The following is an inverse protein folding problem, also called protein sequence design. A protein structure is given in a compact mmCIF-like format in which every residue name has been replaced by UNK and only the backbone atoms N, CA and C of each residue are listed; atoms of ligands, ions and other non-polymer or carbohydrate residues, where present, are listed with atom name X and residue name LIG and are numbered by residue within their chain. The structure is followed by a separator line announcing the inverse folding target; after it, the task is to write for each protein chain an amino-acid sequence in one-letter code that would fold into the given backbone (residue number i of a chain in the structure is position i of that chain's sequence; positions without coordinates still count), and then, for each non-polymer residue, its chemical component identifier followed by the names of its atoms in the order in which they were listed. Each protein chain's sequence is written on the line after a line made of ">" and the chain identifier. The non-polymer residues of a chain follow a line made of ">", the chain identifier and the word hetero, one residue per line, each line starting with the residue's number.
data_IF_678346031816
#
_entry.id   IF_678346031816
#
_cell.length_a   1.000
_cell.length_b   1.000
_cell.length_c   1.000
_cell.angle_alpha   90.00
_cell.angle_beta   90.00
_cell.angle_gamma   90.00
#
_symmetry.space_group_name_H-M   'P 1'
#
loop_
_entity.id
_entity.type
_entity.pdbx_description
1 polymer ?
#
# COMPACT_ATOMS: atom_id res chain seq x y z
N UNK A 1 89.04 11.63 54.09
CA UNK A 1 88.78 10.75 55.92
C UNK A 1 87.92 12.06 55.77
N UNK A 2 86.35 11.88 56.28
CA UNK A 2 85.33 10.57 56.41
C UNK A 2 85.79 10.04 57.46
N UNK A 3 85.07 9.72 58.71
CA UNK A 3 83.90 9.04 57.85
C UNK A 3 82.58 9.35 59.20
N UNK A 4 81.19 8.96 59.07
CA UNK A 4 80.25 9.30 58.12
C UNK A 4 78.65 8.91 58.75
N UNK A 5 77.88 9.51 57.65
CA UNK A 5 76.19 9.27 57.90
C UNK A 5 75.19 9.83 58.62
N UNK A 6 74.22 10.67 58.60
CA UNK A 6 72.86 10.64 58.74
C UNK A 6 71.90 9.70 57.94
N UNK A 7 70.96 9.24 57.90
CA UNK A 7 69.64 8.70 57.60
C UNK A 7 68.51 8.18 58.45
N UNK A 8 67.55 9.11 58.28
CA UNK A 8 66.25 8.84 58.13
C UNK A 8 65.46 7.85 57.45
N UNK A 9 64.38 7.48 57.46
CA UNK A 9 62.95 7.21 57.09
C UNK A 9 62.73 5.87 57.09
N UNK A 10 61.29 5.45 56.42
CA UNK A 10 60.59 4.36 55.49
C UNK A 10 60.14 3.39 56.61
N UNK A 11 58.71 3.39 56.65
CA UNK A 11 57.98 2.54 56.21
C UNK A 11 56.76 3.00 55.15
N UNK A 12 55.74 2.46 54.81
CA UNK A 12 54.81 3.46 53.66
C UNK A 12 53.40 2.04 53.59
N UNK A 13 52.47 3.24 53.80
CA UNK A 13 50.96 2.31 53.70
C UNK A 13 51.20 2.16 52.44
N UNK A 14 50.82 0.81 51.89
CA UNK A 14 50.15 0.14 50.72
C UNK A 14 49.02 0.55 50.48
N UNK A 15 48.97 1.55 50.26
CA UNK A 15 47.07 1.60 49.25
C UNK A 15 47.00 1.02 47.81
N UNK A 16 46.39 -0.10 47.38
CA UNK A 16 46.24 -0.76 46.51
C UNK A 16 44.85 0.18 45.91
N UNK A 17 45.12 1.00 44.86
CA UNK A 17 44.14 1.49 43.75
C UNK A 17 43.72 0.53 43.04
N UNK A 18 42.82 -0.51 42.90
CA UNK A 18 42.37 -1.33 42.01
C UNK A 18 41.32 -0.46 41.23
N UNK A 19 42.12 0.00 40.02
CA UNK A 19 41.70 0.20 38.56
C UNK A 19 40.99 -0.60 38.38
N UNK A 20 39.55 -0.71 38.26
CA UNK A 20 38.51 -1.45 37.38
C UNK A 20 38.51 -1.16 36.30
N UNK A 21 39.36 -1.29 35.10
CA UNK A 21 39.02 -1.07 34.13
C UNK A 21 37.44 -2.07 33.55
N UNK A 22 36.40 -1.45 33.81
CA UNK A 22 35.50 -2.23 32.93
C UNK A 22 35.80 -1.46 31.30
N UNK A 23 35.80 -2.26 30.45
CA UNK A 23 36.12 -1.58 29.52
C UNK A 23 35.31 -1.09 28.70
N UNK A 24 35.22 -0.10 28.56
CA UNK A 24 33.93 0.83 27.67
C UNK A 24 34.47 0.38 26.37
N UNK A 25 33.88 -0.73 25.99
CA UNK A 25 33.77 -1.06 24.73
C UNK A 25 32.65 -0.13 23.74
N UNK A 26 33.95 0.76 23.08
CA UNK A 26 32.94 1.45 21.95
C UNK A 26 32.46 0.53 20.95
N UNK A 27 31.14 1.32 20.96
CA UNK A 27 29.92 0.36 19.95
C UNK A 27 30.05 0.75 18.41
N UNK A 28 30.39 -0.01 17.92
CA UNK A 28 30.84 0.40 16.55
C UNK A 28 29.28 1.02 15.61
N UNK A 29 29.52 1.04 14.57
CA UNK A 29 28.49 1.85 13.93
C UNK A 29 27.37 1.25 13.35
N UNK A 30 27.11 -0.25 13.72
CA UNK A 30 25.89 -1.14 13.55
C UNK A 30 24.98 -0.78 14.87
N UNK A 31 26.22 -1.31 16.19
CA UNK A 31 25.56 -0.89 17.75
C UNK A 31 25.03 0.43 17.59
N UNK A 32 25.53 1.30 16.93
CA UNK A 32 25.16 2.89 17.09
C UNK A 32 23.61 2.93 16.38
N UNK A 33 23.93 2.47 15.21
CA UNK A 33 22.45 2.61 13.92
C UNK A 33 21.28 1.53 14.96
N UNK A 34 21.48 0.28 15.51
CA UNK A 34 20.73 0.15 15.72
C UNK A 34 19.68 0.62 17.13
N UNK A 35 21.15 1.30 17.97
CA UNK A 35 20.18 2.25 18.91
C UNK A 35 19.83 3.42 18.56
N UNK A 36 20.14 4.44 17.55
CA UNK A 36 19.20 4.93 17.03
C UNK A 36 17.82 5.10 16.49
N UNK A 37 17.58 3.39 15.69
CA UNK A 37 16.73 3.33 15.15
C UNK A 37 15.82 2.91 16.71
N UNK A 38 15.88 2.42 18.07
CA UNK A 38 15.42 2.47 18.99
C UNK A 38 15.07 3.71 19.04
N UNK A 39 15.83 4.93 19.45
CA UNK A 39 15.22 5.97 19.39
C UNK A 39 14.22 7.05 18.46
N UNK A 40 14.29 6.27 17.35
CA UNK A 40 13.42 7.08 16.41
C UNK A 40 12.10 6.11 16.76
N UNK A 41 12.02 4.83 16.84
CA UNK A 41 10.50 4.38 17.55
C UNK A 41 9.95 4.72 18.45
N UNK A 42 10.88 5.59 19.38
CA UNK A 42 10.81 5.93 20.59
C UNK A 42 10.23 7.45 20.51
N UNK A 43 10.26 7.70 19.35
CA UNK A 43 9.42 9.41 19.31
C UNK A 43 11.05 9.85 19.43
N UNK A 44 12.27 9.42 19.97
CA UNK A 44 13.22 10.87 20.99
C UNK A 44 14.38 10.76 19.72
N UNK A 45 13.68 11.76 18.94
CA UNK A 45 14.59 12.14 17.83
C UNK A 45 15.65 12.77 17.95
N UNK A 46 15.76 13.26 18.96
CA UNK A 46 16.99 14.15 19.75
C UNK A 46 18.27 13.40 19.90
N UNK A 47 17.90 12.37 20.86
CA UNK A 47 19.25 11.27 20.53
C UNK A 47 19.63 10.43 19.59
N UNK A 48 18.79 9.86 18.94
CA UNK A 48 18.73 9.43 17.60
C UNK A 48 19.20 10.35 16.80
N UNK A 49 19.58 11.47 16.44
CA UNK A 49 19.97 12.30 15.84
C UNK A 49 21.75 12.58 16.31
N UNK A 50 22.01 12.36 17.43
CA UNK A 50 23.11 12.40 18.04
C UNK A 50 23.98 11.18 18.00
N UNK A 51 23.34 9.69 18.07
CA UNK A 51 23.72 8.62 17.72
C UNK A 51 24.22 8.76 16.19
N UNK A 52 23.57 8.78 15.12
CA UNK A 52 23.15 8.76 13.61
C UNK A 52 24.58 9.81 13.64
N UNK A 53 25.00 10.91 14.34
CA UNK A 53 26.00 11.30 14.14
C UNK A 53 27.26 10.96 14.60
N UNK A 54 27.37 9.97 15.62
CA UNK A 54 28.73 8.93 15.82
C UNK A 54 28.57 8.13 14.88
N UNK A 55 27.95 7.53 14.42
CA UNK A 55 27.99 6.06 14.06
C UNK A 55 28.41 6.80 12.14
N UNK A 56 28.10 7.64 11.53
CA UNK A 56 28.52 8.89 10.71
C UNK A 56 29.96 8.61 11.11
N UNK A 57 30.81 9.35 11.95
CA UNK A 57 32.08 9.67 12.22
C UNK A 57 32.79 8.57 12.03
N UNK A 58 32.55 7.04 12.71
CA UNK A 58 33.18 5.96 12.22
C UNK A 58 33.13 5.76 10.64
N UNK A 59 31.54 5.81 10.02
CA UNK A 59 31.65 4.95 8.73
C UNK A 59 31.30 6.39 7.73
N UNK A 60 31.98 7.38 7.46
CA UNK A 60 31.32 8.19 6.98
C UNK A 60 30.94 8.89 5.45
N UNK A 61 31.53 6.99 4.56
CA UNK A 61 30.47 7.30 3.41
C UNK A 61 29.56 5.77 3.38
N UNK A 62 28.66 5.89 4.54
CA UNK A 62 27.49 5.02 4.45
C UNK A 62 26.49 5.62 4.26
N UNK A 63 25.33 5.38 3.01
CA UNK A 63 24.78 5.98 2.88
C UNK A 63 23.24 5.16 3.75
N UNK A 64 23.06 4.72 4.14
CA UNK A 64 21.77 4.13 5.03
C UNK A 64 21.99 5.18 6.32
N UNK A 65 22.82 5.49 6.82
CA UNK A 65 22.87 6.10 8.01
C UNK A 65 22.71 7.62 7.64
N UNK A 66 23.38 8.16 6.73
CA UNK A 66 22.68 9.49 6.83
C UNK A 66 21.39 9.65 6.04
N UNK A 67 20.90 8.58 4.84
CA UNK A 67 18.96 8.39 5.18
C UNK A 67 18.54 8.85 6.58
N UNK A 68 18.72 7.91 7.51
CA UNK A 68 18.14 7.67 8.44
C UNK A 68 18.41 8.86 9.33
N UNK A 69 19.25 9.92 9.40
CA UNK A 69 20.05 10.82 9.82
C UNK A 69 18.83 11.85 9.06
N UNK A 70 18.79 11.87 8.04
CA UNK A 70 18.28 12.71 7.10
C UNK A 70 16.83 12.64 7.73
N UNK A 71 15.76 11.58 7.73
CA UNK A 71 14.81 10.73 7.93
C UNK A 71 14.68 11.22 9.70
N UNK A 72 15.39 10.97 10.84
CA UNK A 72 15.37 11.63 12.23
C UNK A 72 15.40 13.15 11.99
N UNK A 73 15.73 13.62 10.85
CA UNK A 73 16.00 15.15 11.21
C UNK A 73 14.10 15.80 10.35
N UNK A 74 13.41 14.75 9.83
CA UNK A 74 12.32 15.50 9.37
C UNK A 74 11.18 14.76 10.36
N UNK A 75 11.60 13.91 10.95
CA UNK A 75 10.45 13.39 12.16
C UNK A 75 10.93 14.57 13.01
N UNK A 76 11.67 15.04 13.37
CA UNK A 76 12.04 15.86 14.09
C UNK A 76 11.47 17.28 14.19
N UNK A 77 11.31 17.76 12.49
CA UNK A 77 10.68 18.89 11.89
C UNK A 77 11.47 19.71 11.52
N UNK A 78 12.80 18.85 11.60
CA UNK A 78 13.89 20.23 10.97
C UNK A 78 14.00 20.09 9.60
N UNK A 79 12.99 20.42 8.34
CA UNK A 79 13.05 20.35 7.34
C UNK A 79 14.14 21.23 6.85
N UNK A 80 15.12 22.09 7.32
CA UNK A 80 16.20 22.40 6.86
C UNK A 80 17.13 21.47 6.86
N UNK A 81 17.28 20.92 7.93
CA UNK A 81 18.71 19.97 8.15
C UNK A 81 17.92 18.12 7.58
N UNK A 82 16.70 18.25 7.01
CA UNK A 82 16.41 17.23 6.74
C UNK A 82 16.83 17.46 4.69
N UNK A 83 16.10 18.03 4.18
CA UNK A 83 16.86 18.61 3.42
C UNK A 83 18.30 18.33 2.81
N UNK A 84 18.86 19.13 3.64
CA UNK A 84 20.53 19.28 3.42
C UNK A 84 21.09 18.25 3.86
N UNK A 85 20.65 17.02 4.13
CA UNK A 85 21.51 15.76 4.46
C UNK A 85 20.81 15.01 3.42
N UNK A 86 19.63 15.06 3.29
CA UNK A 86 18.86 13.87 2.02
C UNK A 86 19.56 14.25 0.51
N UNK A 87 19.11 15.85 0.19
CA UNK A 87 19.08 15.99 -1.34
C UNK A 87 20.50 15.81 -1.80
N UNK A 88 21.75 15.71 -1.40
CA UNK A 88 23.02 15.62 -1.89
C UNK A 88 22.97 13.67 -2.09
N UNK A 89 22.24 12.89 -1.82
CA UNK A 89 22.05 11.57 -1.42
C UNK A 89 21.36 11.10 -3.09
N UNK A 90 20.58 11.47 -3.34
CA UNK A 90 19.64 11.01 -4.41
C UNK A 90 20.06 10.89 -5.69
N UNK A 91 21.25 11.49 -6.12
CA UNK A 91 22.34 11.07 -7.15
C UNK A 91 23.53 10.45 -7.07
N UNK A 92 23.65 9.23 -5.69
CA UNK A 92 24.52 8.33 -5.40
C UNK A 92 23.91 7.46 -5.74
N UNK A 93 24.99 6.28 -6.37
CA UNK A 93 24.38 4.99 -7.00
C UNK A 93 23.73 3.88 -5.97
N UNK A 94 24.45 3.93 -4.64
CA UNK A 94 23.08 3.20 -3.41
C UNK A 94 22.08 4.10 -3.25
N UNK A 95 21.54 4.83 -3.77
CA UNK A 95 20.02 5.54 -3.76
C UNK A 95 18.66 5.10 -4.08
N UNK A 96 17.90 4.81 -3.18
CA UNK A 96 16.81 3.83 -4.09
C UNK A 96 15.50 4.90 -3.28
N UNK A 97 14.61 3.91 -3.92
CA UNK A 97 13.43 4.48 -3.61
C UNK A 97 12.84 4.86 -2.43
N UNK A 98 12.88 4.99 -1.27
CA UNK A 98 13.02 5.62 -0.08
C UNK A 98 13.60 6.51 0.15
N UNK A 99 14.91 6.99 -0.51
CA UNK A 99 15.75 8.35 -0.64
C UNK A 99 14.82 9.21 -1.52
N UNK A 100 13.86 9.29 -2.45
CA UNK A 100 13.08 9.65 -2.95
C UNK A 100 11.62 9.62 -2.43
N UNK A 101 10.82 9.08 -1.83
CA UNK A 101 10.06 9.31 -0.66
C UNK A 101 10.26 10.51 0.49
N UNK A 102 11.07 9.86 1.49
CA UNK A 102 12.38 11.20 2.31
C UNK A 102 11.93 12.10 1.69
N UNK A 103 12.62 12.50 0.57
CA UNK A 103 12.84 13.83 -0.12
C UNK A 103 11.41 14.45 -0.47
N UNK A 104 10.59 13.40 -1.35
CA UNK A 104 9.00 14.08 -1.51
C UNK A 104 8.43 14.27 -0.52
N UNK A 105 8.69 14.02 0.74
CA UNK A 105 7.73 14.43 2.28
C UNK A 105 8.58 15.50 2.86
N UNK A 106 9.79 15.73 2.54
CA UNK A 106 10.54 16.62 2.63
C UNK A 106 10.00 18.19 2.10
N UNK A 107 9.80 18.16 0.79
CA UNK A 107 9.44 19.18 -0.16
C UNK A 107 7.92 19.40 0.08
N UNK A 108 6.96 18.38 0.39
CA UNK A 108 5.78 18.39 0.82
C UNK A 108 5.40 19.38 1.72
N UNK A 109 6.22 19.15 2.91
CA UNK A 109 6.32 19.94 4.41
C UNK A 109 7.11 21.36 3.92
N UNK A 110 7.25 21.36 3.06
CA UNK A 110 7.91 22.73 3.02
C UNK A 110 7.68 23.58 1.65
N UNK A 111 5.63 23.45 1.38
CA UNK A 111 5.40 23.44 0.38
C UNK A 111 5.99 23.69 -1.11
N UNK A 112 7.38 23.06 -1.08
CA UNK A 112 7.76 23.17 -2.17
C UNK A 112 7.45 22.04 -3.29
N UNK A 113 6.29 22.42 -3.46
CA UNK A 113 5.52 21.31 -4.64
C UNK A 113 5.80 20.59 -5.62
N UNK A 114 6.60 22.38 -6.84
CA UNK A 114 7.54 22.18 -7.73
C UNK A 114 8.96 21.44 -8.19
N UNK A 115 9.49 21.38 -6.45
CA UNK A 115 10.31 20.65 -6.37
C UNK A 115 10.18 18.89 -6.36
N UNK A 116 8.96 18.53 -5.58
CA UNK A 116 8.72 17.38 -4.94
C UNK A 116 7.88 16.93 -6.84
N UNK A 117 7.46 17.20 -7.43
CA UNK A 117 7.18 16.86 -8.48
C UNK A 117 8.13 16.66 -10.22
N UNK A 118 9.08 17.66 -9.80
CA UNK A 118 10.49 17.10 -10.69
C UNK A 118 11.72 16.20 -9.77
N UNK A 119 11.02 15.52 -8.50
CA UNK A 119 11.55 14.73 -7.47
C UNK A 119 10.96 13.55 -8.30
N UNK A 120 9.85 13.45 -8.14
CA UNK A 120 9.14 12.15 -8.51
C UNK A 120 9.42 11.75 -9.64
N UNK A 121 9.23 12.93 -10.79
CA UNK A 121 9.50 12.73 -12.24
C UNK A 121 11.00 12.17 -12.62
N UNK A 122 12.16 12.44 -11.20
CA UNK A 122 13.65 12.12 -11.82
C UNK A 122 13.54 10.20 -10.59
N UNK A 123 12.57 10.29 -9.93
CA UNK A 123 12.68 8.99 -9.51
C UNK A 123 11.60 7.81 -10.27
N UNK A 124 10.68 7.88 -10.84
CA UNK A 124 9.75 7.48 -11.86
C UNK A 124 11.02 6.87 -12.91
N UNK A 125 12.13 8.00 -13.49
CA UNK A 125 12.72 7.53 -14.80
C UNK A 125 13.74 6.94 -14.14
N UNK A 126 14.21 6.96 -12.88
CA UNK A 126 15.42 6.05 -12.12
C UNK A 126 15.04 4.87 -11.81
N UNK A 127 13.36 4.71 -11.51
CA UNK A 127 12.66 3.30 -10.79
C UNK A 127 11.41 3.04 -11.95
N UNK A 128 11.22 2.41 -12.99
CA UNK A 128 9.94 2.84 -13.42
C UNK A 128 8.72 1.59 -13.42
N UNK A 129 9.39 0.88 -12.69
CA UNK A 129 8.41 -0.17 -12.31
C UNK A 129 8.88 -0.79 -10.78
N UNK A 130 7.95 0.75 -9.85
CA UNK A 130 8.15 1.21 -8.63
C UNK A 130 6.88 1.88 -8.24
N UNK A 131 5.70 1.00 -7.45
CA UNK A 131 4.50 1.61 -7.36
C UNK A 131 4.81 2.35 -6.33
N UNK A 132 5.35 3.15 -5.29
CA UNK A 132 5.48 3.26 -4.33
C UNK A 132 5.65 4.99 -5.03
N UNK A 133 6.58 5.04 -6.10
CA UNK A 133 6.98 6.33 -6.86
C UNK A 133 5.67 7.00 -7.43
N UNK A 134 4.68 6.29 -7.94
CA UNK A 134 3.56 6.79 -8.66
C UNK A 134 2.46 6.58 -7.48
N UNK A 135 2.49 6.05 -5.89
CA UNK A 135 1.65 6.51 -4.77
C UNK A 135 1.87 7.82 -4.46
N UNK A 136 2.99 8.40 -4.28
CA UNK A 136 3.40 9.27 -3.89
C UNK A 136 3.26 10.60 -4.73
N UNK A 137 3.34 10.53 -5.92
CA UNK A 137 3.56 11.63 -6.87
C UNK A 137 2.05 11.52 -7.05
N UNK A 138 1.18 10.86 -6.96
CA UNK A 138 -0.47 10.88 -6.87
C UNK A 138 -0.98 11.46 -5.99
N UNK A 139 -0.71 11.57 -4.76
CA UNK A 139 -1.02 12.17 -3.45
C UNK A 139 -0.35 13.62 -3.81
N UNK A 140 0.44 13.85 -4.49
CA UNK A 140 1.20 15.08 -4.50
C UNK A 140 0.19 15.94 -5.86
N UNK A 141 0.12 15.69 -6.61
CA UNK A 141 -1.20 15.67 -7.71
C UNK A 141 -2.22 16.25 -7.26
N UNK A 142 -2.78 15.14 -5.95
CA UNK A 142 -4.17 15.05 -5.10
C UNK A 142 -4.07 16.63 -4.49
N UNK A 143 -3.09 16.75 -3.85
CA UNK A 143 -2.78 18.25 -2.74
C UNK A 143 -2.57 19.41 -3.65
N UNK A 144 -2.02 18.78 -4.86
CA UNK A 144 -1.96 20.05 -5.63
C UNK A 144 -3.98 20.40 -6.52
N UNK A 145 -4.24 19.64 -5.74
CA UNK A 145 -5.56 19.60 -6.69
C UNK A 145 -5.62 19.21 -8.10
N UNK A 146 -4.77 18.51 -9.09
CA UNK A 146 -5.03 17.95 -10.08
C UNK A 146 -5.57 16.21 -9.75
N UNK A 147 -6.69 16.39 -9.86
CA UNK A 147 -7.68 15.30 -9.43
C UNK A 147 -7.58 14.42 -10.77
N UNK A 148 -7.31 14.72 -11.78
CA UNK A 148 -7.08 13.53 -13.02
C UNK A 148 -5.83 13.44 -13.61
N UNK A 149 -5.03 13.98 -13.12
CA UNK A 149 -3.29 13.32 -12.81
C UNK A 149 -3.40 12.93 -11.94
N UNK A 150 -3.99 12.73 -10.79
CA UNK A 150 -3.58 12.00 -9.69
C UNK A 150 -3.92 10.58 -9.87
N UNK A 151 -5.39 10.62 -10.42
CA UNK A 151 -5.82 9.15 -11.21
C UNK A 151 -4.95 8.37 -12.10
N UNK A 152 -4.73 9.36 -12.90
CA UNK A 152 -3.87 8.47 -14.14
C UNK A 152 -2.24 8.26 -13.63
N UNK A 153 -2.38 9.19 -12.84
CA UNK A 153 -0.27 8.38 -11.99
C UNK A 153 -0.78 6.97 -11.25
N UNK A 154 -2.02 6.98 -10.11
CA UNK A 154 -2.04 5.58 -9.65
C UNK A 154 -2.57 4.57 -10.40
N UNK A 155 -3.39 5.00 -11.34
CA UNK A 155 -3.60 3.90 -12.31
C UNK A 155 -2.40 3.32 -13.37
N UNK A 156 -1.37 4.44 -13.39
CA UNK A 156 0.05 3.47 -14.37
C UNK A 156 0.62 3.26 -13.08
N UNK A 157 0.72 3.03 -12.08
CA UNK A 157 1.22 3.21 -10.73
C UNK A 157 0.29 1.10 -10.67
N UNK A 158 -0.47 0.87 -11.05
CA UNK A 158 -1.06 0.19 -10.88
C UNK A 158 -0.07 -0.85 -12.22
N UNK A 159 -0.45 -0.67 -13.26
CA UNK A 159 0.22 -0.78 -14.50
C UNK A 159 1.74 -1.53 -14.21
N UNK A 160 2.34 -0.77 -13.80
CA UNK A 160 3.55 -1.20 -13.92
C UNK A 160 4.49 -1.71 -12.35
N UNK A 161 3.28 -1.97 -11.55
CA UNK A 161 3.86 -2.55 -9.78
C UNK A 161 2.28 -3.04 -9.41
N UNK A 162 1.41 -3.96 -10.02
CA UNK A 162 0.24 -4.60 -9.11
C UNK A 162 0.24 -5.10 -8.24
N UNK A 163 1.50 -5.19 -7.44
CA UNK A 163 1.61 -5.99 -6.09
C UNK A 163 1.67 -4.98 -4.91
N UNK A 164 1.44 -3.14 -5.37
CA UNK A 164 1.58 -2.42 -4.42
C UNK A 164 0.01 -1.90 -4.30
N UNK A 165 -0.17 -1.97 -2.88
CA UNK A 165 -1.87 -2.19 -2.36
C UNK A 165 -2.21 -0.39 -2.87
N UNK A 166 -1.09 0.83 -2.09
CA UNK A 166 -1.24 2.24 -2.16
C UNK A 166 -2.26 2.79 -3.28
N UNK A 167 -1.63 2.30 -4.73
CA UNK A 167 -2.56 2.55 -5.92
C UNK A 167 -3.24 2.15 -6.20
N UNK A 168 -4.12 1.00 -5.55
CA UNK A 168 -5.46 0.21 -6.05
C UNK A 168 -6.42 1.39 -4.85
N UNK A 169 -5.87 1.51 -3.52
CA UNK A 169 -6.61 2.66 -2.96
C UNK A 169 -6.79 3.75 -3.23
N UNK A 170 -6.15 4.41 -3.52
CA UNK A 170 -6.10 6.09 -4.16
C UNK A 170 -6.97 5.57 -5.29
N UNK A 171 -7.13 4.69 -6.17
CA UNK A 171 -7.41 5.04 -7.34
C UNK A 171 -8.86 4.49 -7.26
N UNK A 172 -9.32 3.56 -6.32
CA UNK A 172 -10.43 3.32 -6.21
C UNK A 172 -11.63 4.08 -5.40
N UNK A 173 -10.68 4.73 -4.88
CA UNK A 173 -11.22 6.10 -3.91
C UNK A 173 -11.70 7.27 -4.94
N UNK A 174 -10.63 7.64 -5.73
CA UNK A 174 -10.79 8.87 -6.87
C UNK A 174 -11.95 7.93 -7.92
N UNK A 175 -12.18 6.81 -8.13
CA UNK A 175 -13.09 6.03 -8.84
C UNK A 175 -14.20 6.02 -8.59
N UNK A 176 -14.43 5.91 -7.45
CA UNK A 176 -16.03 6.44 -6.21
C UNK A 176 -16.70 7.64 -6.94
N UNK A 177 -15.77 8.82 -7.06
CA UNK A 177 -16.43 10.09 -7.59
C UNK A 177 -16.19 10.06 -8.57
N UNK A 178 -15.93 9.01 -9.56
CA UNK A 178 -16.14 9.19 -11.76
C UNK A 178 -17.67 8.99 -11.44
N UNK A 179 -17.93 8.76 -12.81
CA UNK A 179 -19.10 7.92 -13.58
C UNK A 179 -18.73 6.31 -14.13
N UNK A 180 -17.16 5.93 -13.24
CA UNK A 180 -17.16 4.64 -13.88
C UNK A 180 -16.76 3.96 -12.23
N UNK A 181 -17.83 3.29 -11.36
CA UNK A 181 -18.11 2.81 -10.25
C UNK A 181 -17.21 1.24 -10.74
N UNK A 182 -17.59 0.39 -11.49
CA UNK A 182 -16.62 -0.74 -11.87
C UNK A 182 -15.53 -0.33 -11.26
N UNK A 183 -14.75 0.20 -11.57
CA UNK A 183 -13.18 0.25 -10.99
C UNK A 183 -13.15 0.68 -9.76
N UNK A 184 -14.12 1.47 -8.96
CA UNK A 184 -13.75 1.52 -7.83
C UNK A 184 -14.35 0.05 -7.08
N UNK A 185 -14.92 -0.60 -7.56
CA UNK A 185 -15.30 -1.95 -6.97
C UNK A 185 -13.76 -2.87 -7.25
N UNK A 186 -13.50 -3.26 -8.19
CA UNK A 186 -12.38 -3.99 -8.67
C UNK A 186 -11.10 -3.56 -8.42
N UNK A 187 -11.02 -2.31 -7.87
CA UNK A 187 -9.68 -1.70 -7.29
C UNK A 187 -9.62 -1.96 -5.95
N UNK A 188 -10.74 -1.09 -5.53
CA UNK A 188 -11.28 -1.67 -3.84
C UNK A 188 -10.92 -2.92 -3.41
N UNK A 189 -11.56 -3.92 -4.36
CA UNK A 189 -11.54 -5.61 -3.65
C UNK A 189 -10.21 -5.92 -4.15
N UNK A 190 -9.14 -5.68 -4.84
CA UNK A 190 -8.27 -6.20 -5.31
C UNK A 190 -7.35 -5.45 -4.21
N UNK A 191 -7.19 -4.33 -3.33
CA UNK A 191 -6.78 -3.29 -2.39
C UNK A 191 -7.04 -4.02 -1.01
N UNK A 192 -8.61 -4.61 -0.83
CA UNK A 192 -8.63 -5.28 0.56
C UNK A 192 -8.10 -6.86 0.28
N UNK A 193 -7.89 -7.22 -0.51
CA UNK A 193 -7.18 -8.62 -1.10
C UNK A 193 -5.58 -8.24 -0.74
N UNK A 194 -4.63 -7.52 -0.87
CA UNK A 194 -3.55 -7.10 -0.88
C UNK A 194 -3.42 -6.30 0.29
N UNK A 195 -4.18 -5.94 1.40
CA UNK A 195 -3.85 -5.19 2.31
C UNK A 195 -5.44 -5.42 3.38
N UNK A 196 -5.76 -6.57 3.99
CA UNK A 196 -6.70 -7.39 4.05
C UNK A 196 -7.08 -6.70 5.74
N UNK A 197 -6.21 -6.31 5.94
CA UNK A 197 -6.21 -6.29 7.74
C UNK A 197 -6.08 -4.67 8.37
N UNK A 198 -6.12 -3.54 8.04
CA UNK A 198 -5.93 -1.97 8.67
C UNK A 198 -7.19 -1.43 8.51
N UNK A 199 -6.99 -0.52 9.20
CA UNK A 199 -8.37 0.73 9.24
C UNK A 199 -8.32 1.04 7.60
N UNK A 200 -7.61 0.97 7.02
CA UNK A 200 -8.19 1.42 5.13
C UNK A 200 -8.79 0.41 4.48
N UNK A 201 -8.67 -1.29 5.15
CA UNK A 201 -9.22 -1.83 4.74
C UNK A 201 -10.68 -1.59 4.82
N UNK A 202 -10.89 -1.27 6.22
CA UNK A 202 -12.50 -1.38 6.37
C UNK A 202 -12.80 -0.23 5.63
N UNK A 203 -12.18 1.41 5.90
CA UNK A 203 -12.73 2.12 4.73
C UNK A 203 -13.15 1.59 4.16
N UNK A 204 -12.63 1.19 2.67
CA UNK A 204 -12.59 0.84 1.62
C UNK A 204 -13.74 -0.41 1.54
N UNK A 205 -14.11 -1.10 2.29
CA UNK A 205 -15.10 -2.49 2.52
C UNK A 205 -16.55 -0.96 2.04
N UNK A 206 -16.45 0.07 2.92
CA UNK A 206 -17.57 1.06 2.40
C UNK A 206 -17.77 1.48 0.75
N UNK A 207 -16.79 1.57 0.45
CA UNK A 207 -16.79 2.46 -0.58
C UNK A 207 -16.55 0.93 -1.71
N UNK A 208 -16.25 0.16 -1.47
CA UNK A 208 -16.83 -1.33 -2.35
C UNK A 208 -18.25 -1.43 -2.60
N UNK A 209 -18.77 -1.28 -1.45
CA UNK A 209 -20.58 -1.46 -1.09
C UNK A 209 -21.24 0.10 -1.59
N UNK A 210 -20.66 1.01 -1.34
CA UNK A 210 -21.23 2.12 -1.54
C UNK A 210 -21.21 2.23 -3.45
N UNK A 211 -19.92 1.83 -3.89
CA UNK A 211 -20.04 1.79 -5.16
C UNK A 211 -20.78 0.71 -5.97
N UNK A 212 -20.90 -0.06 -5.17
CA UNK A 212 -22.26 -1.57 -5.99
C UNK A 212 -23.52 -0.89 -5.75
N UNK A 213 -23.71 0.15 -5.17
CA UNK A 213 -25.22 0.86 -5.04
C UNK A 213 -25.47 1.78 -5.86
N UNK A 214 -24.44 2.65 -5.86
CA UNK A 214 -23.86 3.61 -7.21
C UNK A 214 -24.39 3.22 -8.60
N UNK A 215 -23.47 1.70 -8.81
CA UNK A 215 -23.89 0.99 -10.03
C UNK A 215 -25.02 0.95 -10.54
N UNK A 216 -25.89 0.22 -9.18
CA UNK A 216 -27.20 0.30 -9.57
C UNK A 216 -28.34 0.78 -9.52
N UNK A 217 -27.74 2.11 -9.06
CA UNK A 217 -28.78 3.12 -9.07
C UNK A 217 -28.82 4.06 -9.96
N UNK A 218 -27.88 3.84 -11.24
CA UNK A 218 -27.64 4.18 -12.73
C UNK A 218 -28.20 3.59 -13.73
N UNK A 219 -29.10 3.61 -14.45
CA UNK A 219 -29.62 2.50 -14.82
C UNK A 219 -28.74 2.89 -16.72
N UNK A 220 -28.42 3.93 -16.76
CA UNK A 220 -27.18 4.53 -17.63
C UNK A 220 -26.63 3.56 -17.96
N UNK A 221 -25.61 2.86 -17.24
CA UNK A 221 -24.64 2.40 -16.75
C UNK A 221 -24.99 1.21 -17.87
N UNK A 222 -26.45 0.29 -17.99
CA UNK A 222 -26.71 -1.16 -18.51
C UNK A 222 -27.89 -0.77 -19.73
N UNK A 223 -27.69 0.20 -19.94
CA UNK A 223 -28.82 0.64 -21.12
C UNK A 223 -28.15 0.73 -22.77
N UNK A 224 -27.31 0.22 -22.53
CA UNK A 224 -26.21 0.41 -23.86
C UNK A 224 -25.56 -0.92 -24.10
N UNK A 225 -26.02 -2.05 -23.50
CA UNK A 225 -25.18 -3.72 -23.51
C UNK A 225 -25.38 -4.58 -24.80
N UNK A 226 -24.71 -4.64 -25.63
CA UNK A 226 -24.64 -5.73 -26.45
C UNK A 226 -24.96 -6.90 -25.89
N UNK A 227 -25.93 -7.87 -26.87
CA UNK A 227 -25.97 -8.97 -26.49
C UNK A 227 -25.38 -10.03 -26.91
N UNK A 228 -24.59 -10.54 -25.63
CA UNK A 228 -23.70 -11.48 -25.21
C UNK A 228 -23.99 -12.80 -25.81
N UNK A 229 -25.27 -13.37 -26.30
CA UNK A 229 -25.62 -14.75 -26.00
C UNK A 229 -26.07 -14.95 -27.91
N UNK A 230 -26.57 -13.99 -28.21
CA UNK A 230 -27.04 -13.77 -29.79
C UNK A 230 -26.17 -14.33 -30.84
N UNK A 231 -24.90 -14.15 -30.54
CA UNK A 231 -23.22 -13.71 -31.25
C UNK A 231 -22.66 -15.12 -31.45
N UNK A 232 -23.25 -16.11 -31.68
CA UNK A 232 -22.74 -17.76 -31.60
C UNK A 232 -22.29 -17.89 -32.94
N UNK A 233 -21.46 -16.81 -33.91
CA UNK A 233 -20.51 -16.91 -35.05
C UNK A 233 -19.44 -16.06 -34.80
N UNK A 234 -19.35 -15.35 -33.94
CA UNK A 234 -18.48 -14.02 -33.56
C UNK A 234 -18.11 -14.27 -32.13
N UNK A 235 -17.29 -15.38 -31.76
CA UNK A 235 -16.13 -15.66 -30.31
C UNK A 235 -15.23 -14.84 -30.65
N UNK A 236 -15.06 -13.72 -31.74
CA UNK A 236 -14.04 -12.97 -31.69
C UNK A 236 -14.11 -11.48 -31.84
N UNK A 237 -15.66 -10.99 -32.05
CA UNK A 237 -15.81 -9.89 -32.42
C UNK A 237 -16.97 -9.27 -31.49
N UNK A 238 -17.59 -10.33 -30.64
CA UNK A 238 -18.75 -9.90 -29.89
C UNK A 238 -18.46 -8.48 -28.63
N UNK A 239 -17.62 -8.43 -28.34
CA UNK A 239 -16.76 -7.14 -27.00
C UNK A 239 -15.88 -6.55 -27.34
N UNK A 240 -15.79 -5.24 -27.45
CA UNK A 240 -15.07 -4.07 -27.67
C UNK A 240 -14.26 -3.99 -26.50
N UNK A 241 -14.26 -3.99 -25.20
CA UNK A 241 -13.39 -3.69 -24.48
C UNK A 241 -13.85 -4.28 -22.99
N UNK A 242 -12.69 -4.87 -22.20
CA UNK A 242 -13.59 -5.38 -20.78
C UNK A 242 -14.43 -4.75 -19.93
N UNK A 243 -14.62 -3.65 -20.23
CA UNK A 243 -16.17 -2.59 -19.91
C UNK A 243 -17.27 -3.46 -19.68
N UNK A 244 -17.39 -3.43 -21.13
CA UNK A 244 -18.81 -3.69 -22.31
C UNK A 244 -18.62 -5.46 -21.64
N UNK A 245 -17.80 -6.28 -21.45
CA UNK A 245 -18.71 -7.60 -21.01
C UNK A 245 -18.52 -7.99 -19.69
N UNK A 246 -17.97 -7.18 -18.69
CA UNK A 246 -18.78 -6.82 -17.18
C UNK A 246 -19.68 -6.59 -16.99
N UNK A 247 -20.28 -5.47 -17.56
CA UNK A 247 -21.51 -4.95 -17.82
C UNK A 247 -22.71 -5.98 -18.41
N UNK A 248 -22.39 -6.09 -19.63
CA UNK A 248 -23.47 -7.49 -20.17
C UNK A 248 -23.46 -8.49 -19.52
N UNK A 249 -21.82 -9.36 -18.68
CA UNK A 249 -22.28 -10.40 -18.04
C UNK A 249 -22.99 -9.52 -16.74
N UNK A 250 -22.74 -9.01 -15.61
CA UNK A 250 -23.26 -8.37 -14.56
C UNK A 250 -24.98 -8.15 -14.99
N UNK A 251 -25.27 -7.53 -15.99
CA UNK A 251 -26.61 -7.33 -16.77
C UNK A 251 -27.70 -8.26 -16.18
N UNK A 252 -26.99 -9.60 -16.35
CA UNK A 252 -28.19 -10.64 -16.77
C UNK A 252 -28.65 -11.08 -15.32
N UNK A 253 -27.94 -10.24 -14.47
CA UNK A 253 -28.25 -10.59 -13.13
C UNK A 253 -29.28 -9.32 -12.38
N UNK A 254 -29.40 -8.34 -13.15
CA UNK A 254 -30.24 -7.21 -11.92
C UNK A 254 -31.33 -7.67 -11.50
N UNK A 255 -31.70 -8.74 -12.19
CA UNK A 255 -33.25 -9.14 -10.84
C UNK A 255 -32.81 -9.74 -9.44
N UNK A 256 -31.66 -9.75 -9.05
CA UNK A 256 -31.34 -10.46 -8.01
C UNK A 256 -30.91 -9.25 -7.00
N UNK A 257 -31.14 -7.81 -7.72
CA UNK A 257 -30.69 -6.32 -6.38
C UNK A 257 -32.39 -6.17 -6.80
N UNK A 258 -33.23 -6.31 -6.99
CA UNK A 258 -34.52 -5.31 -7.02
C UNK A 258 -34.72 -5.28 -5.75
N UNK A 259 -34.53 -5.88 -4.77
CA UNK A 259 -34.94 -5.66 -3.45
C UNK A 259 -33.88 -4.49 -2.77
N UNK A 260 -32.94 -4.43 -3.46
CA UNK A 260 -31.97 -3.89 -2.85
C UNK A 260 -30.38 -4.52 -2.77
N UNK A 261 -29.30 -3.42 -2.20
CA UNK A 261 -27.88 -3.78 -2.10
C UNK A 261 -27.59 -4.73 -0.97
N UNK A 262 -27.93 -5.53 -0.35
CA UNK A 262 -27.57 -6.27 0.69
C UNK A 262 -26.93 -7.48 0.45
N UNK A 263 -25.86 -7.87 1.53
CA UNK A 263 -25.09 -9.01 1.32
C UNK A 263 -25.59 -10.50 0.59
N UNK A 264 -26.83 -11.01 1.06
CA UNK A 264 -26.90 -12.22 0.52
C UNK A 264 -27.49 -12.25 -0.85
N UNK A 265 -27.90 -10.43 -1.41
CA UNK A 265 -28.58 -10.30 -3.04
C UNK A 265 -26.78 -10.49 -3.10
N UNK A 266 -26.07 -9.47 -3.14
CA UNK A 266 -24.74 -9.42 -3.65
C UNK A 266 -23.72 -10.74 -3.75
N UNK A 267 -23.96 -11.71 -2.68
CA UNK A 267 -23.43 -12.56 -3.17
C UNK A 267 -23.99 -13.74 -3.87
N UNK A 268 -25.31 -13.90 -4.00
CA UNK A 268 -26.19 -14.23 -5.02
C UNK A 268 -25.79 -13.87 -6.65
N UNK A 269 -25.87 -12.21 -6.94
CA UNK A 269 -25.48 -11.37 -7.80
C UNK A 269 -24.11 -11.92 -8.28
N UNK A 270 -23.05 -11.62 -7.53
CA UNK A 270 -21.65 -12.58 -7.66
C UNK A 270 -21.20 -13.74 -8.29
N UNK A 271 -22.14 -14.82 -7.45
CA UNK A 271 -21.66 -15.94 -7.43
C UNK A 271 -22.09 -16.34 -8.83
N UNK A 272 -23.55 -15.65 -9.12
CA UNK A 272 -23.98 -15.80 -10.74
C UNK A 272 -23.06 -15.07 -11.77
N UNK A 273 -22.76 -13.92 -11.61
CA UNK A 273 -21.43 -13.61 -12.18
C UNK A 273 -20.30 -13.92 -12.83
N UNK A 274 -19.59 -14.53 -11.52
CA UNK A 274 -18.56 -15.79 -12.09
C UNK A 274 -18.76 -16.37 -12.74
N UNK A 275 -20.18 -17.36 -12.23
CA UNK A 275 -20.13 -18.26 -13.09
C UNK A 275 -20.47 -17.78 -15.05
N UNK A 276 -21.04 -16.81 -15.19
CA UNK A 276 -21.51 -16.47 -16.42
C UNK A 276 -20.22 -15.68 -16.93
N UNK A 277 -19.15 -15.70 -16.32
CA UNK A 277 -17.80 -14.86 -16.77
C UNK A 277 -17.57 -15.91 -17.41
N UNK A 278 -17.10 -16.98 -15.80
CA UNK A 278 -16.10 -17.60 -16.96
C UNK A 278 -16.64 -18.74 -18.17
N UNK A 279 -17.87 -18.56 -18.62
CA UNK A 279 -18.90 -19.50 -19.88
C UNK A 279 -18.80 -18.42 -21.08
N UNK A 280 -18.28 -17.21 -20.58
CA UNK A 280 -18.29 -16.27 -21.73
C UNK A 280 -17.08 -15.15 -22.23
N UNK A 281 -16.50 -14.46 -21.33
CA UNK A 281 -15.18 -13.05 -21.61
C UNK A 281 -14.09 -13.91 -20.53
N UNK A 282 -13.89 -14.70 -19.77
CA UNK A 282 -12.47 -14.94 -19.46
C UNK A 282 -11.16 -15.52 -20.33
N UNK A 283 -11.53 -16.22 -21.26
CA UNK A 283 -10.70 -16.44 -22.24
C UNK A 283 -10.18 -15.26 -22.89
N UNK A 284 -10.72 -14.29 -22.86
CA UNK A 284 -10.45 -12.75 -23.23
C UNK A 284 -9.97 -11.43 -22.92
N UNK A 285 -10.35 -12.14 -21.30
CA UNK A 285 -10.11 -11.26 -20.18
C UNK A 285 -10.14 -11.42 -18.58
N UNK A 286 -8.44 -12.25 -18.70
CA UNK A 286 -8.29 -13.17 -17.72
C UNK A 286 -8.33 -12.29 -16.23
N UNK A 287 -8.38 -12.19 -15.03
CA UNK A 287 -8.61 -11.32 -13.84
C UNK A 287 -7.98 -11.97 -12.48
N UNK A 288 -7.05 -12.25 -12.01
CA UNK A 288 -6.47 -12.87 -10.99
C UNK A 288 -7.66 -12.80 -9.95
N UNK A 289 -8.16 -11.54 -9.76
CA UNK A 289 -9.59 -11.27 -8.64
C UNK A 289 -10.62 -12.55 -8.81
N UNK A 290 -10.90 -12.34 -10.22
CA UNK A 290 -12.39 -12.86 -10.82
C UNK A 290 -11.92 -14.80 -10.91
N UNK A 291 -10.66 -14.88 -10.49
CA UNK A 291 -9.57 -16.36 -10.34
C UNK A 291 -9.87 -16.78 -8.82
N UNK A 292 -9.47 -15.21 -8.13
CA UNK A 292 -9.43 -15.96 -6.89
C UNK A 292 -11.48 -16.30 -6.13
N UNK A 293 -12.44 -15.88 -7.01
CA UNK A 293 -13.73 -16.37 -6.89
C UNK A 293 -14.00 -17.12 -7.00
N UNK A 294 -13.44 -17.82 -8.12
CA UNK A 294 -13.75 -19.07 -9.15
C UNK A 294 -13.38 -20.21 -7.91
N UNK A 295 -12.11 -19.90 -7.39
CA UNK A 295 -11.32 -20.87 -6.63
C UNK A 295 -12.45 -20.80 -5.41
N UNK A 296 -12.48 -19.69 -4.90
CA UNK A 296 -13.37 -19.56 -3.51
C UNK A 296 -14.46 -20.13 -3.56
N UNK A 297 -15.71 -20.43 -4.99
CA UNK A 297 -16.73 -20.45 -5.14
C UNK A 297 -16.13 -22.57 -4.97
N UNK A 298 -15.44 -22.92 -5.54
CA UNK A 298 -14.89 -24.35 -6.12
C UNK A 298 -14.81 -25.11 -4.80
N UNK A 299 -14.11 -24.30 -3.97
CA UNK A 299 -13.91 -24.94 -2.54
C UNK A 299 -15.13 -24.73 -1.65
N UNK A 300 -15.85 -23.84 -1.51
CA UNK A 300 -16.80 -23.16 -0.75
C UNK A 300 -16.58 -22.44 0.05
N UNK A 301 -16.20 -21.55 0.03
CA UNK A 301 -14.83 -20.57 0.62
C UNK A 301 -15.83 -19.28 0.20
N UNK A 302 -16.83 -19.04 -0.77
CA UNK A 302 -17.59 -17.88 -1.32
C UNK A 302 -17.92 -17.58 -0.75
N UNK A 303 -18.80 -17.25 0.21
CA UNK A 303 -20.18 -17.20 0.86
C UNK A 303 -19.30 -16.46 2.06
N UNK A 304 -18.24 -17.18 3.17
CA UNK A 304 -17.49 -16.38 3.92
C UNK A 304 -16.53 -15.42 3.39
N UNK A 305 -16.08 -15.55 2.57
CA UNK A 305 -15.75 -14.00 1.63
C UNK A 305 -16.65 -12.94 1.42
N UNK A 306 -17.30 -12.91 1.24
CA UNK A 306 -18.22 -12.13 1.16
C UNK A 306 -18.94 -11.51 2.02
N UNK A 307 -19.07 -12.68 3.31
CA UNK A 307 -19.55 -11.80 4.22
C UNK A 307 -18.34 -11.30 5.14
N UNK A 308 -17.09 -11.50 4.97
CA UNK A 308 -15.79 -10.69 5.47
C UNK A 308 -15.65 -9.92 4.56
N UNK A 309 -16.16 -9.82 3.75
CA UNK A 309 -16.32 -7.93 2.82
C UNK A 309 -17.03 -7.27 2.97
N UNK A 310 -18.32 -7.49 3.13
CA UNK A 310 -19.78 -6.46 3.13
C UNK A 310 -20.48 -6.49 4.36
N UNK A 311 -20.30 -7.81 5.03
CA UNK A 311 -21.43 -7.75 6.60
C UNK A 311 -20.48 -6.77 7.69
N UNK A 312 -19.34 -6.50 7.89
CA UNK A 312 -18.64 -5.55 8.91
C UNK A 312 -19.16 -4.63 8.57
N UNK A 313 -19.64 -3.48 7.29
CA UNK A 313 -20.00 -2.72 6.75
C UNK A 313 -21.37 -2.58 6.39
N UNK A 314 -21.96 -3.69 5.94
CA UNK A 314 -23.87 -3.45 5.78
C UNK A 314 -24.30 -4.02 7.16
N UNK A 315 -24.18 -4.66 8.01
CA UNK A 315 -24.73 -5.15 9.34
C UNK A 315 -23.74 -5.68 10.23
N UNK A 316 -23.52 -5.21 11.37
CA UNK A 316 -22.29 -5.45 12.19
C UNK A 316 -22.70 -6.74 13.30
N UNK A 317 -23.85 -6.04 13.39
CA UNK A 317 -24.75 -7.40 14.41
C UNK A 317 -25.46 -8.39 13.68
N UNK A 318 -25.92 -8.24 12.21
CA UNK A 318 -25.88 -9.82 11.69
C UNK A 318 -24.48 -10.31 10.75
N UNK A 319 -23.89 -9.65 10.44
CA UNK A 319 -22.08 -10.56 10.80
C UNK A 319 -21.57 -10.96 11.97
N UNK A 320 -21.67 -10.38 12.75
CA UNK A 320 -21.62 -11.16 14.16
C UNK A 320 -22.22 -12.40 14.69
N UNK A 321 -23.16 -12.32 14.33
CA UNK A 321 -24.22 -13.67 14.51
C UNK A 321 -23.77 -14.52 13.13
N UNK A 322 -23.77 -14.18 12.00
CA UNK A 322 -23.46 -15.32 10.96
C UNK A 322 -21.65 -16.04 11.37
N UNK A 323 -20.74 -15.16 11.44
CA UNK A 323 -19.57 -15.62 12.19
C UNK A 323 -19.55 -16.41 13.54
N UNK A 324 -20.50 -15.90 14.14
CA UNK A 324 -20.45 -17.11 15.44
C UNK A 324 -21.33 -18.39 14.99
N UNK A 325 -22.23 -18.44 13.99
CA UNK A 325 -22.96 -19.74 13.74
C UNK A 325 -22.03 -20.87 12.67
N UNK A 326 -21.38 -19.50 12.11
CA UNK A 326 -20.70 -20.63 10.81
C UNK A 326 -19.11 -20.17 10.91
N UNK A 327 -18.81 -20.62 12.21
CA UNK A 327 -17.87 -20.40 12.57
C UNK A 327 -16.16 -21.22 11.48
N UNK A 328 -16.57 -22.33 11.46
CA UNK A 328 -15.69 -23.18 10.90
C UNK A 328 -15.60 -22.63 9.05
N UNK A 329 -16.72 -22.54 8.69
CA UNK A 329 -16.80 -21.38 7.42
C UNK A 329 -15.14 -20.54 7.69
N UNK A 330 -15.77 -19.76 8.35
CA UNK A 330 -15.33 -18.71 8.73
C UNK A 330 -14.11 -18.83 9.15
N UNK A 331 -13.47 -19.58 9.91
CA UNK A 331 -11.78 -19.84 10.04
C UNK A 331 -11.27 -20.54 9.09
N UNK A 332 -12.08 -21.30 8.24
CA UNK A 332 -11.75 -22.08 7.05
C UNK A 332 -11.21 -20.93 6.07
N UNK A 333 -12.00 -19.97 5.59
CA UNK A 333 -11.49 -18.55 4.83
C UNK A 333 -10.40 -18.01 4.91
N UNK A 334 -10.66 -17.90 6.52
CA UNK A 334 -9.49 -16.48 7.40
C UNK A 334 -7.97 -17.24 7.35
N UNK A 335 -8.36 -19.12 7.39
CA UNK A 335 -7.10 -19.49 7.21
C UNK A 335 -6.25 -19.27 5.78
N UNK A 336 -7.68 -19.92 4.83
CA UNK A 336 -6.92 -19.53 3.46
C UNK A 336 -6.29 -18.35 3.15
N UNK A 337 -7.03 -17.47 3.04
CA UNK A 337 -6.59 -15.70 3.13
C UNK A 337 -5.09 -15.37 3.64
N UNK A 338 -4.60 -16.15 5.08
CA UNK A 338 -3.64 -15.58 5.23
C UNK A 338 -1.89 -16.99 4.46
N UNK A 339 -2.93 -17.68 4.16
CA UNK A 339 -1.94 -19.33 3.75
C UNK A 339 -1.50 -18.86 2.42
N UNK A 340 -2.36 -17.97 1.51
CA UNK A 340 -2.71 -17.74 0.32
C UNK A 340 -2.70 -16.84 -0.12
N UNK A 341 -1.42 -15.75 -0.14
CA UNK A 341 -1.22 -14.36 -0.53
C UNK A 341 -1.90 -13.97 -1.99
N UNK A 342 -2.77 -12.69 -1.60
CA UNK A 342 -3.21 -12.72 -3.30
C UNK A 342 -2.62 -12.16 -3.83
N UNK A 343 -2.46 -12.22 -5.42
CA UNK A 343 -1.46 -12.06 -6.28
C UNK A 343 -1.87 -11.59 -7.72
N UNK A 344 -2.08 -9.90 -7.86
CA UNK A 344 -2.33 -9.71 -9.22
C UNK A 344 -1.63 -10.21 -10.67
N UNK A 345 -1.68 -9.64 -11.89
CA UNK A 345 -0.94 -10.61 -12.36
C UNK A 345 -0.31 -8.77 -13.28
N UNK A 346 0.83 -9.22 -14.05
CA UNK A 346 1.32 -7.66 -14.74
C UNK A 346 0.17 -7.67 -15.97
N UNK A 347 -0.41 -8.11 -16.63
CA UNK A 347 -0.69 -8.41 -18.16
C UNK A 347 -2.57 -8.39 -18.16
N UNK A 348 -3.08 -8.13 -16.68
CA UNK A 348 -4.12 -7.83 -16.54
C UNK A 348 -4.74 -6.61 -16.30
N UNK A 349 -4.12 -5.74 -17.42
CA UNK A 349 -4.82 -3.96 -17.39
C UNK A 349 -5.36 -3.73 -18.50
N UNK A 350 -6.69 -3.79 -17.97
CA UNK A 350 -7.58 -2.77 -18.80
C UNK A 350 -8.24 -1.73 -18.46
N UNK A 351 -8.26 -1.00 -17.67
CA UNK A 351 -8.55 0.22 -17.57
C UNK A 351 -7.61 1.00 -18.57
N UNK A 352 -8.41 1.32 -19.51
CA UNK A 352 -8.04 2.53 -20.35
C UNK A 352 -7.94 4.18 -20.49
N UNK A 353 -7.50 4.56 -19.06
CA UNK A 353 -7.55 5.46 -18.38
C UNK A 353 -8.10 6.29 -18.92
N UNK A 354 -8.86 6.29 -19.88
CA UNK A 354 -9.69 7.94 -20.37
C UNK A 354 -10.62 8.70 -19.30
N UNK A 355 -11.27 7.61 -18.07
CA UNK A 355 -11.93 8.78 -17.14
C UNK A 355 -11.23 10.23 -16.74
N UNK A 356 -12.51 10.89 -16.73
CA UNK A 356 -11.88 12.38 -15.58
C UNK A 356 -12.59 12.35 -14.58
N UNK A 357 -12.22 13.05 -13.76
CA UNK A 357 -13.30 13.09 -12.23
C UNK A 357 -13.88 14.36 -12.78
N UNK A 358 -15.16 14.03 -12.34
CA UNK A 358 -16.17 15.86 -12.52
C UNK A 358 -15.94 16.63 -11.12
N UNK A 359 -15.65 17.79 -11.44
CA UNK A 359 -15.18 18.99 -10.99
C UNK A 359 -16.66 19.41 -9.92
#
# INVERSE_FOLDING_TARGET
>A
MEWRKVSFRFLFTLAIIIISTAGIRAQDASELHNTAKSFMRSGDYANAILVLNQAIQQEPNDLQLKRELGFAYYLKGDMARAKNVIEPLLDKRGADVQLYQIAGNIYIAREEWKNAEKLYNRGIKKFPNRGELYNDYGQLLQTMKNFDGALHTWVKGIEVDPVFPGNYYNAATSYFYTKAPIWSIIYGETFVNLESYTTRTAEMRNVIIEAYKKMFDDPALFSSIPDIESNKKSKKNAVNNFLEAYKGTIAKQLSVVTTGIEVENLIMLRTRFILDWFNFSDEKYPLALFDFHQQLLKDGMFEAYNQWLFGPVSNQSAYKAWTSLHQDEYNRFSKYQRDHPFKPRKDEFYDDNNTKISQ
#
